data_IF_801289817719
#
_entry.id   IF_801289817719
#
_cell.length_a   1.000
_cell.length_b   1.000
_cell.length_c   1.000
_cell.angle_alpha   90.00
_cell.angle_beta   90.00
_cell.angle_gamma   90.00
#
_symmetry.space_group_name_H-M   'P 1'
#
loop_
_entity.id
_entity.type
_entity.pdbx_description
1 polymer ?
#
# COMPACT_ATOMS: atom_id res chain seq x y z
N UNK A 1 43.91 43.53 -22.81
CA UNK A 1 42.46 44.12 -21.93
C UNK A 1 41.80 43.35 -22.60
N UNK A 2 41.41 42.24 -21.50
CA UNK A 2 40.62 40.56 -21.90
C UNK A 2 39.44 40.83 -21.50
N UNK A 3 38.41 40.56 -22.14
CA UNK A 3 37.03 39.86 -22.63
C UNK A 3 36.73 39.22 -21.46
N UNK A 4 35.50 39.06 -20.63
CA UNK A 4 35.26 38.44 -19.89
C UNK A 4 33.78 37.90 -20.31
N UNK A 5 33.44 37.07 -20.49
CA UNK A 5 32.25 36.52 -21.03
C UNK A 5 31.39 35.44 -19.84
N UNK A 6 30.38 36.75 -19.47
CA UNK A 6 29.74 35.59 -18.34
C UNK A 6 28.76 34.55 -18.63
N UNK A 7 28.90 33.80 -18.52
CA UNK A 7 27.93 32.01 -18.10
C UNK A 7 27.33 32.35 -16.78
N UNK A 8 25.50 32.53 -17.36
CA UNK A 8 24.72 32.53 -16.62
C UNK A 8 24.98 30.34 -16.17
N UNK A 9 25.26 30.08 -15.07
CA UNK A 9 24.62 28.98 -14.77
C UNK A 9 23.83 28.69 -13.96
N UNK A 10 23.18 27.64 -14.36
CA UNK A 10 21.80 27.91 -13.48
C UNK A 10 21.50 27.16 -11.72
N UNK A 11 20.83 27.56 -11.17
CA UNK A 11 20.73 27.40 -9.79
C UNK A 11 20.09 26.00 -9.37
N UNK A 12 20.85 25.13 -9.37
CA UNK A 12 20.65 23.35 -9.06
C UNK A 12 22.15 22.91 -8.44
N UNK A 13 22.92 23.47 -7.44
CA UNK A 13 23.90 22.80 -6.99
C UNK A 13 24.33 23.30 -5.14
N UNK A 14 23.14 22.93 -4.78
CA UNK A 14 23.26 22.99 -3.26
C UNK A 14 21.95 21.50 -2.58
N UNK A 15 22.81 20.38 -2.57
CA UNK A 15 22.25 19.26 -2.00
C UNK A 15 23.68 18.45 -1.76
N UNK A 16 24.99 18.88 -2.04
CA UNK A 16 25.87 17.97 -1.62
C UNK A 16 27.26 18.12 -1.19
N UNK A 17 27.19 18.00 0.12
CA UNK A 17 28.26 18.36 0.95
C UNK A 17 27.39 17.66 2.47
N UNK A 18 27.78 16.35 2.40
CA UNK A 18 28.33 15.65 4.03
C UNK A 18 27.79 14.41 3.80
N UNK A 19 29.60 13.37 3.40
CA UNK A 19 29.82 12.45 3.82
C UNK A 19 30.93 12.12 3.10
N UNK A 20 31.68 12.35 4.31
CA UNK A 20 33.32 11.39 4.15
C UNK A 20 33.69 10.64 4.39
N UNK A 21 34.04 9.79 3.27
CA UNK A 21 34.82 8.63 2.80
C UNK A 21 34.98 7.38 4.00
N UNK A 22 35.06 6.46 2.90
CA UNK A 22 35.77 5.14 2.62
C UNK A 22 35.34 3.81 3.26
N UNK A 23 34.03 3.99 4.08
CA UNK A 23 32.73 2.92 4.35
C UNK A 23 31.41 2.87 3.66
N UNK A 24 31.20 4.05 3.16
CA UNK A 24 30.10 4.53 2.55
C UNK A 24 29.56 3.55 1.43
N UNK A 25 30.53 3.35 0.62
CA UNK A 25 30.60 2.51 -0.92
C UNK A 25 29.73 1.44 -0.84
N UNK A 26 29.88 0.73 0.13
CA UNK A 26 28.92 -0.97 -0.26
C UNK A 26 28.01 -0.47 0.57
N UNK A 27 27.48 0.23 1.35
CA UNK A 27 26.07 0.32 1.97
C UNK A 27 25.63 0.98 0.85
N UNK A 28 26.18 2.60 0.24
CA UNK A 28 25.21 3.04 -0.73
C UNK A 28 24.86 2.18 -1.84
N UNK A 29 26.03 1.51 -2.58
CA UNK A 29 25.68 0.76 -3.75
C UNK A 29 24.41 -0.39 -3.42
N UNK A 30 24.61 -0.63 -2.07
CA UNK A 30 23.84 -1.87 -1.80
C UNK A 30 22.19 -0.83 -1.40
N UNK A 31 22.21 0.27 -0.92
CA UNK A 31 21.00 1.41 -0.75
C UNK A 31 20.20 1.60 -1.96
N UNK A 32 21.21 1.74 -3.12
CA UNK A 32 20.74 2.34 -4.26
C UNK A 32 20.02 1.24 -5.56
N UNK A 33 20.56 -0.24 -5.17
CA UNK A 33 20.26 -1.31 -6.10
C UNK A 33 18.83 -1.69 -5.97
N UNK A 34 18.65 -1.58 -4.49
CA UNK A 34 16.77 -2.32 -4.22
C UNK A 34 16.05 -0.85 -4.44
N UNK A 35 16.25 0.20 -4.78
CA UNK A 35 15.56 1.68 -4.92
C UNK A 35 15.19 1.90 -6.11
N UNK A 36 16.02 0.76 -7.23
CA UNK A 36 15.46 1.54 -8.35
C UNK A 36 14.62 1.20 -9.37
N UNK A 37 13.36 0.27 -8.28
CA UNK A 37 12.54 -0.24 -9.08
C UNK A 37 11.68 1.02 -8.93
N UNK A 38 10.66 1.18 -9.52
CA UNK A 38 9.70 2.34 -10.15
C UNK A 38 8.06 1.66 -9.08
N UNK A 39 7.90 2.94 -8.32
CA UNK A 39 6.98 2.89 -7.82
C UNK A 39 5.28 2.29 -8.35
N UNK A 40 5.20 2.34 -9.39
CA UNK A 40 3.92 1.83 -10.34
C UNK A 40 4.78 -0.04 -10.40
N UNK A 41 5.78 -0.30 -11.01
CA UNK A 41 6.32 -1.57 -10.59
C UNK A 41 6.19 -2.07 -9.15
N UNK A 42 6.66 -1.79 -8.23
CA UNK A 42 6.40 -2.23 -7.01
C UNK A 42 5.16 -2.40 -6.80
N UNK A 43 4.24 -1.05 -7.10
CA UNK A 43 2.91 -1.51 -6.85
C UNK A 43 1.97 -2.82 -7.37
N UNK A 44 3.01 -3.17 -8.96
CA UNK A 44 1.97 -4.10 -9.40
C UNK A 44 2.65 -5.35 -9.16
N UNK A 45 3.57 -5.60 -8.39
CA UNK A 45 4.04 -6.64 -8.00
C UNK A 45 3.60 -6.99 -6.43
N UNK A 46 3.08 -5.95 -5.96
CA UNK A 46 2.73 -5.83 -4.38
C UNK A 46 1.26 -6.58 -4.40
N UNK A 47 0.69 -6.06 -5.73
CA UNK A 47 -0.75 -6.16 -5.65
C UNK A 47 -0.95 -7.52 -6.06
N UNK A 48 0.04 -8.57 -6.76
CA UNK A 48 0.35 -9.90 -6.57
C UNK A 48 0.31 -10.83 -5.39
N UNK A 49 0.12 -10.58 -4.32
CA UNK A 49 0.26 -10.67 -2.75
C UNK A 49 -1.22 -10.97 -2.79
N UNK A 50 -1.99 -12.14 -2.96
CA UNK A 50 -3.45 -12.73 -3.51
C UNK A 50 -3.81 -14.03 -2.48
N UNK A 51 -2.99 -13.79 -1.45
CA UNK A 51 -3.09 -15.26 -0.53
C UNK A 51 -4.24 -15.05 0.31
N UNK A 52 -4.72 -13.69 0.99
CA UNK A 52 -5.42 -13.14 1.60
C UNK A 52 -6.40 -13.14 1.20
N UNK A 53 -7.29 -13.30 -0.31
CA UNK A 53 -8.10 -12.86 -1.13
C UNK A 53 -8.19 -14.61 -1.18
N UNK A 54 -7.58 -15.36 -1.91
CA UNK A 54 -7.72 -16.34 -2.05
C UNK A 54 -8.54 -17.48 -0.55
N UNK A 55 -7.76 -16.76 0.66
CA UNK A 55 -8.32 -17.91 1.94
C UNK A 55 -9.89 -17.04 1.93
N UNK A 56 -10.40 -15.94 1.82
CA UNK A 56 -11.44 -15.16 1.65
C UNK A 56 -12.47 -15.98 0.87
N UNK A 57 -11.94 -16.01 -0.23
CA UNK A 57 -13.17 -16.68 -1.62
C UNK A 57 -13.27 -18.01 -1.01
N UNK A 58 -12.70 -18.35 -0.01
CA UNK A 58 -12.79 -20.42 0.40
C UNK A 58 -14.02 -20.28 1.27
N UNK A 59 -14.18 -19.06 1.95
CA UNK A 59 -15.48 -18.76 2.97
C UNK A 59 -16.58 -18.44 2.53
N UNK A 60 -17.66 -18.91 3.89
CA UNK A 60 -19.10 -19.27 3.23
C UNK A 60 -19.45 -17.44 3.59
N UNK A 61 -19.74 -16.43 3.03
CA UNK A 61 -20.28 -15.18 3.26
C UNK A 61 -21.23 -14.93 4.04
N UNK A 62 -22.34 -15.53 4.84
CA UNK A 62 -23.42 -15.95 5.52
C UNK A 62 -22.51 -15.82 6.82
N UNK A 63 -21.70 -16.86 7.39
CA UNK A 63 -21.68 -17.44 8.25
C UNK A 63 -19.83 -16.78 8.98
N UNK A 64 -19.21 -16.30 8.09
CA UNK A 64 -17.81 -15.35 8.07
C UNK A 64 -17.55 -14.39 7.74
N UNK A 65 -18.68 -13.97 6.91
CA UNK A 65 -18.56 -12.85 6.66
C UNK A 65 -17.46 -11.05 7.44
N UNK A 66 -17.58 -11.28 8.18
CA UNK A 66 -16.35 -10.36 9.40
C UNK A 66 -15.17 -11.51 9.31
N UNK A 67 -15.14 -11.78 9.10
CA UNK A 67 -13.52 -13.24 8.69
C UNK A 67 -13.00 -12.94 7.06
N UNK A 68 -14.06 -12.41 6.38
CA UNK A 68 -14.03 -12.24 4.62
C UNK A 68 -13.20 -10.27 5.07
N UNK A 69 -14.05 -9.61 5.63
CA UNK A 69 -13.68 -8.06 5.66
C UNK A 69 -12.24 -8.27 6.19
N UNK A 70 -11.86 -8.69 6.92
CA UNK A 70 -10.13 -9.31 7.76
C UNK A 70 -9.16 -9.62 6.32
N UNK A 71 -9.59 -10.61 6.03
CA UNK A 71 -8.74 -11.55 4.96
C UNK A 71 -8.81 -9.83 4.02
N UNK A 72 -9.70 -9.40 3.62
CA UNK A 72 -10.09 -8.36 2.58
C UNK A 72 -8.71 -7.40 3.28
N UNK A 73 -9.03 -6.75 4.48
CA UNK A 73 -8.03 -5.89 4.87
C UNK A 73 -6.50 -6.09 4.82
N UNK A 74 -5.72 -7.40 5.51
CA UNK A 74 -4.72 -7.81 5.14
C UNK A 74 -4.28 -8.12 4.30
N UNK A 75 -5.17 -8.34 2.76
CA UNK A 75 -4.42 -8.07 1.81
C UNK A 75 -4.21 -6.41 1.49
N UNK A 76 -4.83 -5.77 2.13
CA UNK A 76 -5.02 -4.31 1.32
C UNK A 76 -3.64 -3.59 2.29
N UNK A 77 -3.49 -3.87 3.60
CA UNK A 77 -2.02 -3.37 4.66
C UNK A 77 -1.49 -3.88 3.63
N UNK A 78 -1.01 -5.45 3.30
CA UNK A 78 0.53 -6.18 2.66
C UNK A 78 0.52 -5.97 1.90
N UNK A 79 -0.07 -5.47 0.30
CA UNK A 79 0.56 -5.08 -0.26
C UNK A 79 0.54 -3.13 -0.34
N UNK A 80 -0.11 -2.69 0.88
CA UNK A 80 0.58 -1.37 0.79
C UNK A 80 1.57 -1.37 1.78
N UNK A 81 2.17 -2.11 2.33
CA UNK A 81 3.63 -2.02 2.62
C UNK A 81 4.11 -2.62 1.70
N UNK A 82 4.24 -3.70 1.00
CA UNK A 82 5.24 -4.14 -0.32
C UNK A 82 5.44 -3.02 -1.14
N UNK A 83 5.00 -2.50 -1.15
CA UNK A 83 4.66 -1.08 -2.16
C UNK A 83 5.12 -0.07 -1.62
N UNK A 84 5.37 0.07 -0.53
CA UNK A 84 5.77 1.56 0.09
C UNK A 84 7.60 1.51 0.23
N UNK A 85 8.24 0.37 0.09
CA UNK A 85 9.52 0.43 -0.89
C UNK A 85 9.72 1.03 -1.93
N UNK A 86 8.77 0.96 -3.01
CA UNK A 86 8.80 2.12 -4.05
C UNK A 86 8.16 3.46 -3.86
N UNK A 87 7.90 3.59 -2.79
CA UNK A 87 7.35 5.09 -3.25
C UNK A 87 8.21 6.27 -2.00
N UNK A 88 9.18 5.70 -1.67
CA UNK A 88 10.04 6.25 -0.54
C UNK A 88 10.25 7.17 -0.99
N UNK A 89 10.63 8.53 -0.42
CA UNK A 89 10.78 10.00 -0.43
C UNK A 89 12.10 10.34 -1.21
N UNK A 90 13.14 9.63 -1.46
CA UNK A 90 14.21 9.58 -2.75
C UNK A 90 14.18 8.76 -3.52
N UNK A 91 13.15 8.36 -3.82
CA UNK A 91 12.88 7.96 -5.16
C UNK A 91 13.04 8.77 -6.65
N UNK A 92 14.33 8.04 -7.01
CA UNK A 92 14.81 9.07 -8.27
C UNK A 92 13.27 8.52 -9.92
N UNK A 93 12.68 7.71 -10.01
CA UNK A 93 12.26 6.71 -10.92
C UNK A 93 10.73 6.99 -10.44
N UNK A 94 10.17 7.69 -10.80
CA UNK A 94 8.43 7.73 -11.01
C UNK A 94 8.47 7.31 -12.75
N UNK A 95 7.67 6.75 -12.90
CA UNK A 95 6.96 6.66 -14.52
C UNK A 95 6.40 7.87 -14.99
N UNK A 96 6.29 8.24 -16.37
CA UNK A 96 6.11 9.13 -16.91
C UNK A 96 4.60 9.02 -17.00
N UNK A 97 3.15 9.95 -16.77
CA UNK A 97 2.26 9.92 -17.15
C UNK A 97 1.66 9.06 -18.64
N UNK A 98 0.86 8.39 -18.00
CA UNK A 98 0.18 7.59 -18.70
C UNK A 98 0.90 6.09 -19.17
N UNK A 99 1.68 5.54 -18.45
CA UNK A 99 2.77 4.36 -18.37
C UNK A 99 1.41 3.60 -17.95
N UNK A 100 1.69 2.15 -18.62
CA UNK A 100 0.63 1.18 -17.74
C UNK A 100 1.54 0.39 -17.72
N UNK A 101 1.64 -0.41 -16.48
CA UNK A 101 2.13 -2.17 -16.44
C UNK A 101 1.49 -3.07 -16.04
N UNK A 102 1.53 -4.21 -16.17
CA UNK A 102 0.46 -5.69 -16.52
C UNK A 102 1.66 -6.47 -16.16
N UNK A 103 1.39 -7.56 -14.92
CA UNK A 103 2.34 -8.50 -14.75
C UNK A 103 1.68 -9.62 -14.15
N UNK A 104 1.64 -10.63 -14.43
CA UNK A 104 1.01 -12.10 -13.99
C UNK A 104 1.93 -12.83 -13.77
N UNK A 105 0.72 -12.97 -12.33
CA UNK A 105 1.55 -14.10 -11.04
C UNK A 105 1.33 -15.43 -11.67
N UNK A 106 2.95 -16.42 -11.75
CA UNK A 106 3.07 -17.44 -12.72
C UNK A 106 2.29 -18.44 -12.21
N UNK A 107 1.65 -18.61 -10.79
CA UNK A 107 1.39 -20.03 -9.79
C UNK A 107 -0.61 -19.51 -9.93
N UNK A 108 -0.78 -18.49 -9.76
CA UNK A 108 -2.00 -18.00 -9.81
C UNK A 108 -2.68 -17.29 -10.73
N UNK A 109 -2.21 -17.27 -11.65
CA UNK A 109 -2.49 -16.62 -13.18
C UNK A 109 -3.44 -15.32 -12.91
N UNK A 110 -3.11 -14.87 -11.47
CA UNK A 110 -3.65 -13.29 -11.13
C UNK A 110 -2.82 -12.13 -11.99
N UNK A 111 -3.13 -11.55 -12.86
CA UNK A 111 -3.16 -10.31 -13.37
C UNK A 111 -3.42 -9.05 -12.81
N UNK A 112 -2.25 -8.72 -12.52
CA UNK A 112 -2.38 -6.78 -11.90
C UNK A 112 -1.62 -5.89 -12.55
N UNK A 113 -2.38 -4.75 -12.93
CA UNK A 113 -2.45 -3.38 -14.24
C UNK A 113 -2.24 -2.34 -13.34
N UNK A 114 -1.17 -1.69 -13.51
CA UNK A 114 -1.05 0.03 -12.53
C UNK A 114 -1.17 0.68 -14.29
N UNK A 115 -1.81 1.95 -13.72
CA UNK A 115 -1.93 3.10 -15.00
C UNK A 115 -1.27 4.23 -14.16
N UNK A 116 -0.01 4.70 -14.74
CA UNK A 116 0.27 6.10 -14.28
C UNK A 116 -0.68 6.80 -14.51
N UNK A 117 -1.61 7.76 -14.15
CA UNK A 117 -2.11 8.89 -14.67
C UNK A 117 -1.23 9.86 -15.30
N UNK A 118 -1.74 10.74 -16.25
CA UNK A 118 -1.10 11.80 -17.41
C UNK A 118 -0.70 12.76 -16.49
N UNK A 119 -2.12 13.55 -15.41
CA UNK A 119 -1.95 14.96 -15.47
C UNK A 119 -2.26 15.25 -13.89
N UNK A 120 -1.54 15.03 -13.05
CA UNK A 120 -1.99 15.41 -11.74
C UNK A 120 -1.15 16.34 -11.03
N UNK A 121 -1.38 17.20 -10.32
CA UNK A 121 0.00 17.73 -9.65
C UNK A 121 0.65 17.05 -8.56
N UNK A 122 -0.42 15.34 -8.14
CA UNK A 122 0.52 14.34 -7.66
C UNK A 122 0.35 13.21 -8.34
N UNK A 123 1.23 12.16 -7.94
CA UNK A 123 1.39 11.10 -9.20
C UNK A 123 0.35 10.05 -8.82
N UNK A 124 -1.05 9.80 -9.30
CA UNK A 124 -2.26 9.24 -9.21
C UNK A 124 -1.79 7.83 -9.91
N UNK A 125 -1.64 6.56 -9.30
CA UNK A 125 -2.04 5.28 -9.67
C UNK A 125 -3.07 4.59 -9.23
N UNK A 126 -3.62 4.15 -11.09
CA UNK A 126 -5.04 3.88 -10.84
C UNK A 126 -4.60 1.87 -10.87
N UNK A 127 -5.81 1.30 -10.55
CA UNK A 127 -4.97 -0.44 -10.54
C UNK A 127 -5.94 -1.03 -10.78
N UNK A 128 -5.86 -2.48 -11.43
CA UNK A 128 -6.69 -3.30 -11.46
C UNK A 128 -6.41 -4.86 -11.36
N UNK A 129 -6.96 -5.62 -10.58
CA UNK A 129 -6.28 -6.91 -10.28
C UNK A 129 -7.54 -7.81 -10.51
N UNK A 130 -7.02 -9.14 -11.48
CA UNK A 130 -8.26 -10.01 -11.78
C UNK A 130 -7.47 -11.08 -10.94
N UNK A 131 -8.15 -12.11 -10.58
CA UNK A 131 -7.47 -13.21 -9.82
C UNK A 131 -8.52 -14.25 -10.28
N UNK A 132 -8.46 -15.41 -11.23
CA UNK A 132 -9.33 -16.09 -11.97
C UNK A 132 -10.14 -17.00 -11.23
N UNK A 133 -11.60 -16.95 -10.59
CA UNK A 133 -12.55 -17.71 -10.02
C UNK A 133 -12.29 -17.27 -8.65
N UNK A 134 -11.48 -16.14 -8.16
CA UNK A 134 -11.57 -16.11 -6.87
C UNK A 134 -12.36 -14.41 -6.99
N UNK A 135 -11.42 -13.35 -7.43
CA UNK A 135 -11.89 -11.84 -6.91
C UNK A 135 -11.36 -10.87 -8.20
N UNK A 136 -11.86 -9.93 -8.23
CA UNK A 136 -11.66 -8.54 -8.68
C UNK A 136 -10.75 -7.31 -7.82
N UNK A 137 -9.75 -6.50 -7.88
CA UNK A 137 -9.66 -6.08 -6.71
C UNK A 137 -9.71 -4.17 -8.17
N UNK A 138 -10.04 -3.41 -7.63
CA UNK A 138 -9.93 -1.94 -8.65
C UNK A 138 -9.61 -0.82 -7.61
N UNK A 139 -9.06 -0.09 -7.84
CA UNK A 139 -8.25 0.99 -6.98
C UNK A 139 -7.47 1.99 -7.69
N UNK A 140 -7.05 2.99 -6.27
CA UNK A 140 -6.60 4.25 -6.68
C UNK A 140 -5.73 4.71 -5.84
N UNK A 141 -3.88 5.10 -5.82
CA UNK A 141 -3.08 5.40 -5.21
C UNK A 141 -2.29 6.67 -5.72
N UNK A 142 -2.85 7.39 -4.52
CA UNK A 142 -2.38 9.31 -4.50
C UNK A 142 -0.73 8.98 -4.21
N UNK A 143 0.43 9.42 -4.53
CA UNK A 143 1.34 9.61 -4.04
C UNK A 143 1.47 10.88 -3.54
N UNK A 144 1.53 11.65 -2.29
CA UNK A 144 1.56 13.10 -1.69
C UNK A 144 3.17 13.36 -1.93
N UNK A 145 2.78 14.93 -1.76
CA UNK A 145 4.22 15.48 -1.57
C UNK A 145 5.17 15.47 -0.61
N UNK A 146 6.24 15.12 -0.21
CA UNK A 146 7.29 14.70 0.66
C UNK A 146 7.27 16.09 1.48
N UNK A 147 6.78 15.80 3.06
CA UNK A 147 6.97 16.58 4.17
C UNK A 147 7.99 15.88 5.04
N UNK A 148 8.51 16.96 5.83
CA UNK A 148 9.19 16.16 7.11
C UNK A 148 7.78 15.73 8.58
N UNK A 149 8.33 14.82 8.80
CA UNK A 149 7.13 13.96 9.76
C UNK A 149 8.29 13.69 10.56
N UNK A 150 8.32 14.76 12.07
CA UNK A 150 9.41 14.89 13.02
C UNK A 150 10.57 15.30 12.05
N UNK A 151 11.63 13.82 12.34
CA UNK A 151 12.94 14.43 11.82
C UNK A 151 13.38 13.50 10.59
N UNK A 152 12.38 12.87 9.95
CA UNK A 152 12.25 11.79 8.72
C UNK A 152 11.31 12.43 7.57
N UNK A 153 11.65 12.51 6.28
CA UNK A 153 11.19 12.31 5.37
C UNK A 153 10.14 11.59 5.28
N UNK A 154 9.15 12.03 4.93
CA UNK A 154 7.59 10.85 4.69
C UNK A 154 6.92 11.82 3.65
N UNK A 155 6.08 10.73 3.00
CA UNK A 155 4.68 10.95 1.86
C UNK A 155 3.51 10.30 2.29
N UNK A 156 2.08 11.02 2.35
CA UNK A 156 1.41 10.69 2.37
C UNK A 156 0.94 9.86 1.14
N UNK A 157 -0.17 8.73 1.31
CA UNK A 157 -0.24 8.01 0.06
C UNK A 157 -1.35 7.01 0.50
N UNK A 158 -2.50 8.05 0.36
CA UNK A 158 -4.23 7.63 0.23
C UNK A 158 -4.31 6.97 -0.62
N UNK A 159 -5.35 6.22 -0.49
CA UNK A 159 -5.60 4.83 -1.22
C UNK A 159 -7.10 4.64 -1.25
N UNK A 160 -7.67 4.47 -2.37
CA UNK A 160 -9.31 3.48 -2.14
C UNK A 160 -8.94 2.45 -2.78
N UNK A 161 -9.51 1.45 -2.60
CA UNK A 161 -9.98 0.24 -3.19
C UNK A 161 -11.08 -0.57 -3.27
N UNK A 162 -11.70 -0.92 -4.07
CA UNK A 162 -12.70 -2.15 -3.99
C UNK A 162 -12.51 -3.71 -4.50
N UNK A 163 -12.86 -4.23 -3.34
CA UNK A 163 -12.92 -5.94 -3.82
C UNK A 163 -13.94 -6.74 -3.50
N UNK A 164 -14.11 -7.04 -5.14
CA UNK A 164 -15.03 -8.13 -5.11
C UNK A 164 -14.89 -9.47 -4.71
N UNK A 165 -15.69 -10.88 -4.16
CA UNK A 165 -15.39 -11.95 -4.06
C UNK A 165 -16.26 -12.87 -4.92
N UNK A 166 -15.43 -13.85 -5.60
CA UNK A 166 -16.52 -14.23 -6.46
C UNK A 166 -16.68 -13.60 -7.96
N UNK A 167 -16.41 -14.77 -8.69
CA UNK A 167 -16.74 -14.91 -10.56
C UNK A 167 -18.38 -13.80 -11.06
N UNK A 168 -19.40 -13.32 -9.71
CA UNK A 168 -20.58 -13.05 -10.21
C UNK A 168 -21.00 -11.52 -9.13
N UNK A 169 -21.01 -10.12 -10.08
CA UNK A 169 -21.32 -9.25 -9.59
C UNK A 169 -22.80 -9.03 -8.70
N UNK A 170 -23.80 -10.03 -9.32
CA UNK A 170 -25.24 -9.68 -8.81
C UNK A 170 -24.93 -10.41 -7.20
N UNK A 171 -24.53 -11.67 -6.94
CA UNK A 171 -24.36 -11.58 -5.42
C UNK A 171 -23.66 -12.28 -4.53
N UNK A 172 -22.58 -11.35 -5.40
CA UNK A 172 -20.63 -11.38 -4.53
C UNK A 172 -20.41 -10.64 -3.38
N UNK A 173 -20.04 -11.44 -2.95
CA UNK A 173 -19.11 -10.29 -1.44
C UNK A 173 -19.04 -8.94 -2.05
N UNK A 174 -18.63 -8.19 -1.36
CA UNK A 174 -17.96 -7.03 -2.13
C UNK A 174 -17.45 -6.08 -0.84
N UNK A 175 -16.51 -5.36 -1.07
CA UNK A 175 -15.83 -4.69 0.35
C UNK A 175 -14.86 -3.35 -0.24
N UNK A 176 -15.11 -2.41 0.24
CA UNK A 176 -14.31 -0.80 0.35
C UNK A 176 -13.78 -0.88 1.30
N UNK A 177 -12.69 -0.02 1.11
CA UNK A 177 -10.84 0.07 1.50
C UNK A 177 -10.92 1.59 1.40
N UNK A 178 -10.84 2.21 1.88
CA UNK A 178 -9.97 4.06 2.05
C UNK A 178 -8.73 4.42 3.52
N UNK A 179 -7.79 4.32 2.84
CA UNK A 179 -6.34 3.65 3.58
C UNK A 179 -5.85 5.37 3.56
N UNK A 180 -5.58 5.95 4.30
CA UNK A 180 -5.10 7.33 4.90
C UNK A 180 -3.75 6.86 5.62
N UNK A 181 -2.25 6.68 4.83
CA UNK A 181 -0.91 5.97 5.13
C UNK A 181 -0.36 7.29 4.61
N UNK A 182 1.12 6.82 5.28
CA UNK A 182 2.38 7.51 5.08
C UNK A 182 3.09 6.86 5.33
N UNK A 183 4.02 7.12 4.43
CA UNK A 183 5.32 6.22 4.09
C UNK A 183 6.68 6.93 4.31
N UNK A 184 7.79 6.63 5.38
CA UNK A 184 8.23 7.28 6.15
C UNK A 184 10.01 6.36 5.95
N UNK A 185 10.90 7.80 5.64
CA UNK A 185 11.98 6.67 5.58
C UNK A 185 12.90 7.20 6.63
N UNK A 186 13.55 6.14 7.13
CA UNK A 186 14.38 6.24 8.41
C UNK A 186 15.90 6.44 7.97
N UNK A 187 16.41 7.84 7.70
CA UNK A 187 17.79 8.00 6.98
C UNK A 187 18.89 7.60 7.82
N UNK A 188 19.02 7.01 9.05
CA UNK A 188 19.88 6.41 9.85
C UNK A 188 20.17 5.02 9.86
N UNK A 189 18.93 4.17 9.37
CA UNK A 189 18.77 2.83 9.59
C UNK A 189 18.47 2.03 7.69
N UNK A 190 17.86 3.35 7.18
CA UNK A 190 17.67 2.83 5.88
C UNK A 190 16.18 1.98 5.66
N UNK A 191 15.73 2.13 6.56
CA UNK A 191 14.24 1.42 6.24
C UNK A 191 13.17 2.18 6.13
N UNK A 192 12.16 1.93 5.05
CA UNK A 192 11.01 2.18 4.78
C UNK A 192 9.90 2.16 5.92
N UNK A 193 9.37 2.88 6.63
CA UNK A 193 8.24 2.36 7.20
C UNK A 193 7.05 3.00 7.19
N UNK A 194 5.32 2.47 7.20
CA UNK A 194 4.77 2.61 6.57
C UNK A 194 3.46 2.72 7.75
N UNK A 195 3.03 3.45 8.44
CA UNK A 195 1.81 4.16 8.82
C UNK A 195 0.52 4.82 8.56
N UNK A 196 -0.15 4.95 9.92
CA UNK A 196 -1.92 5.62 9.47
C UNK A 196 -2.70 4.60 10.04
N UNK A 197 -4.09 4.90 8.88
CA UNK A 197 -4.95 4.05 9.01
C UNK A 197 -6.00 3.95 7.89
N UNK A 198 -6.71 2.94 7.89
CA UNK A 198 -7.68 2.03 6.78
C UNK A 198 -9.15 1.97 7.81
N UNK A 199 -9.76 2.57 6.86
CA UNK A 199 -11.69 2.23 6.95
C UNK A 199 -11.69 1.04 5.98
N UNK A 200 -12.58 0.22 6.68
CA UNK A 200 -13.32 -0.76 5.73
C UNK A 200 -14.58 -1.11 6.42
N UNK A 201 -15.07 -1.55 4.77
CA UNK A 201 -17.11 -1.76 4.76
C UNK A 201 -16.97 -2.72 3.92
N UNK A 202 -17.85 -3.56 4.19
CA UNK A 202 -18.82 -4.30 3.24
C UNK A 202 -19.99 -4.64 2.82
N UNK A 203 -20.57 -5.11 1.92
CA UNK A 203 -21.52 -5.17 1.63
C UNK A 203 -22.88 -5.88 2.36
N UNK A 204 -22.28 -6.55 3.31
CA UNK A 204 -22.97 -7.17 4.74
C UNK A 204 -23.32 -6.57 6.01
N UNK A 205 -23.05 -4.98 6.37
CA UNK A 205 -22.92 -4.41 6.73
C UNK A 205 -21.79 -4.19 8.09
N UNK A 206 -20.60 -4.59 7.95
CA UNK A 206 -19.21 -5.06 8.81
C UNK A 206 -18.69 -3.54 8.39
N UNK A 207 -18.54 -2.85 9.47
CA UNK A 207 -17.37 -2.29 9.32
C UNK A 207 -16.31 -2.29 9.94
N UNK A 208 -15.01 -1.79 9.78
CA UNK A 208 -13.85 -1.80 10.47
C UNK A 208 -12.93 -0.50 10.44
N UNK A 209 -11.64 -0.85 10.99
CA UNK A 209 -10.29 0.21 11.52
C UNK A 209 -9.57 -0.51 11.51
N UNK A 210 -8.52 -0.61 11.19
CA UNK A 210 -7.08 -0.91 10.87
C UNK A 210 -6.09 0.27 11.40
N UNK A 211 -5.22 0.35 12.12
CA UNK A 211 -4.03 1.30 12.63
C UNK A 211 -2.97 0.77 12.39
N UNK A 212 -1.92 1.25 11.41
CA UNK A 212 -0.64 1.24 11.60
C UNK A 212 0.19 1.92 12.42
N UNK A 213 0.82 1.54 13.51
CA UNK A 213 1.59 2.32 14.22
C UNK A 213 2.84 2.99 13.72
N UNK A 214 3.92 3.82 13.76
CA UNK A 214 5.01 4.29 13.19
C UNK A 214 5.88 2.75 13.54
N UNK A 215 5.80 2.55 14.77
CA UNK A 215 6.82 0.89 15.15
C UNK A 215 6.80 -0.21 13.86
N UNK A 216 4.95 0.04 12.92
CA UNK A 216 4.99 -1.06 12.34
C UNK A 216 3.78 -2.12 13.09
N UNK A 217 2.96 -2.00 14.43
CA UNK A 217 2.18 -2.57 15.11
C UNK A 217 0.93 -2.48 14.49
N UNK A 218 0.72 -3.35 14.38
CA UNK A 218 -1.34 -3.12 13.78
C UNK A 218 -2.36 -3.25 14.80
N UNK A 219 -3.19 -2.85 15.07
CA UNK A 219 -4.48 -2.57 15.65
C UNK A 219 -5.69 -2.63 15.38
N UNK A 220 -6.90 -2.78 15.56
CA UNK A 220 -8.44 -2.93 15.06
C UNK A 220 -9.50 -3.33 15.48
N UNK A 221 -10.18 -3.04 14.90
CA UNK A 221 -11.85 -3.79 14.88
C UNK A 221 -12.56 -3.67 14.00
N UNK A 222 -13.37 -4.77 13.62
CA UNK A 222 -14.54 -5.22 13.19
C UNK A 222 -15.55 -4.66 14.04
N UNK A 223 -16.75 -4.28 13.27
CA UNK A 223 -18.21 -3.53 13.94
C UNK A 223 -19.43 -4.33 13.27
N UNK A 224 -20.20 -4.74 13.80
CA UNK A 224 -21.86 -4.92 12.99
C UNK A 224 -22.46 -4.34 14.10
N UNK A 225 -23.63 -3.46 13.25
CA UNK A 225 -24.71 -2.77 14.43
C UNK A 225 -24.05 -2.56 15.82
N UNK A 226 -22.93 -1.64 15.50
CA UNK A 226 -22.44 -1.23 16.89
C UNK A 226 -21.71 -1.65 17.66
N UNK A 227 -21.74 -3.34 17.73
CA UNK A 227 -20.90 -4.33 18.28
C UNK A 227 -19.58 -4.39 17.93
N UNK A 228 -18.39 -4.45 19.19
CA UNK A 228 -17.08 -5.18 18.31
C UNK A 228 -17.03 -6.37 18.45
N UNK A 229 -17.26 -7.05 16.63
CA UNK A 229 -16.83 -8.97 16.70
C UNK A 229 -16.02 -9.43 16.38
N UNK A 230 -14.66 -8.79 16.13
CA UNK A 230 -13.26 -8.83 16.23
C UNK A 230 -12.17 -7.91 16.81
N UNK A 231 -11.08 -8.06 16.51
CA UNK A 231 -10.28 -7.11 16.63
C UNK A 231 -8.61 -8.12 15.31
N UNK A 232 -8.34 -6.73 15.27
CA UNK A 232 -6.81 -7.03 14.64
C UNK A 232 -5.62 -6.71 14.92
N UNK A 233 -4.98 -7.53 15.57
CA UNK A 233 -3.63 -7.44 16.05
C UNK A 233 -1.88 -8.17 14.82
N UNK A 234 -1.26 -7.72 15.09
CA UNK A 234 0.30 -7.83 14.99
C UNK A 234 1.16 -7.20 13.84
N UNK A 235 1.71 -6.88 13.33
CA UNK A 235 2.60 -6.15 13.15
C UNK A 235 2.76 -6.18 10.93
N UNK A 236 2.93 -5.43 10.79
CA UNK A 236 2.78 -4.80 9.13
C UNK A 236 3.82 -6.05 8.21
N UNK A 237 5.09 -6.53 8.47
CA UNK A 237 6.03 -7.39 8.42
C UNK A 237 6.08 -8.80 8.56
N UNK A 238 5.46 -8.69 9.55
CA UNK A 238 5.38 -10.57 10.56
C UNK A 238 3.60 -11.28 9.52
N UNK A 239 2.52 -9.74 9.59
CA UNK A 239 0.94 -10.10 9.16
C UNK A 239 0.46 -9.71 10.38
N UNK A 240 -1.13 -10.15 9.52
CA UNK A 240 -1.86 -9.35 10.72
C UNK A 240 -3.18 -10.68 10.82
N UNK A 241 -3.31 -10.39 11.98
CA UNK A 241 -4.21 -11.74 12.82
C UNK A 241 -5.14 -10.82 13.16
N UNK A 242 -6.82 -11.75 12.72
CA UNK A 242 -7.54 -11.35 12.75
C UNK A 242 -8.51 -12.09 13.84
N UNK A 243 -9.23 -11.53 14.82
CA UNK A 243 -9.54 -12.41 16.15
C UNK A 243 -11.06 -12.46 16.28
N UNK A 244 -11.95 -13.30 16.02
CA UNK A 244 -13.25 -12.79 15.79
C UNK A 244 -13.80 -12.98 17.23
N UNK A 245 -14.73 -12.23 17.60
CA UNK A 245 -15.45 -12.68 19.23
C UNK A 245 -17.10 -13.34 18.69
N UNK A 246 -16.83 -14.44 19.39
CA UNK A 246 -18.50 -14.80 19.39
C UNK A 246 -19.44 -13.65 19.62
N UNK A 247 -20.53 -13.44 19.11
CA UNK A 247 -21.27 -12.61 19.49
C UNK A 247 -22.39 -13.47 20.53
N UNK A 248 -22.66 -13.35 22.05
CA UNK A 248 -23.46 -14.20 21.89
C UNK A 248 -24.83 -13.93 21.84
N UNK A 249 -25.36 -15.14 21.79
CA UNK A 249 -26.39 -14.92 20.64
C UNK A 249 -27.71 -14.08 21.03
N UNK A 250 -27.86 -13.44 19.86
CA UNK A 250 -29.33 -12.76 20.13
C UNK A 250 -30.46 -13.59 19.47
N UNK A 251 -30.48 -15.01 20.91
CA UNK A 251 -31.32 -15.52 20.83
C UNK A 251 -32.89 -14.52 20.93
N UNK A 252 -33.43 -14.24 19.73
CA UNK A 252 -34.87 -13.67 19.95
C UNK A 252 -36.08 -14.23 19.23
#
# INVERSE_FOLDING_TARGET
MMSHIFVKIPKFAQATALLTLAAGGVVLSRFFNTRNVNGAERLTNALLDTESLQAAARRNPEEASAQMLADCAAYAVRFAFLAAEGVGPVNRYEDAGGTSRTHTHPYTRAVATVLTENNTEKQTLTYAVSIPDVAEVRGTRTIGQVRLSGLSPARPIPETLQITLGSNEEDGYSAQIESELEVADYLVTGRVHLSGSTTLRDNVGNVGRVNIAYDGSVSGTITRDAHVIGRFEGQVNSGIQYRQYQLEGSAA
#
